data_IF_425174532970
#
_entry.id   IF_425174532970
#
_cell.length_a   1.000
_cell.length_b   1.000
_cell.length_c   1.000
_cell.angle_alpha   90.00
_cell.angle_beta   90.00
_cell.angle_gamma   90.00
#
_symmetry.space_group_name_H-M   'P 1'
#
loop_
_entity.id
_entity.type
_entity.pdbx_description
1 polymer ?
#
# COMPACT_ATOMS: atom_id res chain seq x y z
N UNK A 1 8.64 -17.70 18.69
CA UNK A 1 9.10 -17.78 17.41
C UNK A 1 9.09 -16.76 17.05
N UNK A 2 9.24 -15.33 16.77
CA UNK A 2 9.11 -14.38 16.36
C UNK A 2 8.88 -14.59 13.86
N UNK A 3 8.08 -14.55 13.37
CA UNK A 3 7.99 -14.42 12.31
C UNK A 3 8.30 -13.33 11.89
N UNK A 4 9.39 -13.39 11.13
CA UNK A 4 10.69 -12.80 11.23
C UNK A 4 9.90 -11.43 9.89
N UNK A 5 9.78 -10.27 9.72
CA UNK A 5 9.04 -9.08 8.87
C UNK A 5 9.66 -9.23 7.34
N UNK A 6 9.23 -9.71 6.58
CA UNK A 6 10.03 -10.26 5.42
C UNK A 6 9.25 -9.34 4.56
N UNK A 7 10.20 -8.47 3.49
CA UNK A 7 10.44 -7.95 2.36
C UNK A 7 10.71 -8.07 1.26
N UNK A 8 10.71 -8.19 0.01
CA UNK A 8 11.61 -8.57 -1.07
C UNK A 8 12.20 -7.77 -1.76
N UNK A 9 13.62 -7.82 -1.49
CA UNK A 9 14.66 -7.11 -1.95
C UNK A 9 15.15 -7.41 -3.24
N UNK A 10 15.12 -6.89 -3.95
CA UNK A 10 16.16 -7.43 -5.52
C UNK A 10 17.13 -6.96 -5.29
N UNK A 11 18.43 -7.03 -4.98
CA UNK A 11 19.78 -5.91 -5.26
C UNK A 11 20.26 -6.44 -6.67
N UNK A 12 20.21 -6.26 -7.85
CA UNK A 12 20.82 -6.33 -9.01
C UNK A 12 21.89 -5.34 -9.53
N UNK A 13 22.65 -6.71 -9.75
CA UNK A 13 24.11 -6.42 -10.74
C UNK A 13 23.53 -6.29 -12.38
N UNK A 14 24.56 -6.59 -12.87
CA UNK A 14 24.41 -6.70 -14.40
C UNK A 14 24.31 -7.83 -14.68
N UNK A 15 24.91 -9.17 -13.82
CA UNK A 15 24.23 -10.47 -13.91
C UNK A 15 24.03 -10.87 -12.93
N UNK A 16 23.92 -10.62 -11.79
CA UNK A 16 22.99 -11.69 -10.41
C UNK A 16 22.26 -10.82 -10.08
N UNK A 17 20.90 -10.98 -9.54
CA UNK A 17 19.95 -10.53 -8.38
C UNK A 17 19.83 -11.36 -7.31
N UNK A 18 21.16 -10.50 -6.12
CA UNK A 18 20.50 -11.13 -4.56
C UNK A 18 19.75 -10.91 -4.28
N UNK A 19 18.68 -11.74 -3.84
CA UNK A 19 17.34 -11.30 -2.96
C UNK A 19 17.62 -11.54 -1.62
N UNK A 20 17.43 -10.25 -1.02
CA UNK A 20 17.53 -9.95 0.74
C UNK A 20 16.42 -9.51 1.04
N UNK A 21 16.01 -9.98 2.19
CA UNK A 21 14.95 -9.28 3.15
C UNK A 21 15.24 -8.26 4.09
N UNK A 22 14.57 -6.95 3.61
CA UNK A 22 15.09 -5.38 4.04
C UNK A 22 13.63 -5.35 5.00
N UNK A 23 14.03 -4.38 6.54
CA UNK A 23 12.96 -3.80 6.95
C UNK A 23 12.28 -2.48 6.39
N UNK A 24 10.90 -2.63 7.12
CA UNK A 24 9.60 -2.05 6.56
C UNK A 24 10.70 -0.65 6.79
N UNK A 25 10.47 0.17 5.60
CA UNK A 25 10.70 1.77 5.89
C UNK A 25 9.54 2.12 6.80
N UNK A 26 9.91 3.33 7.46
CA UNK A 26 9.02 3.70 8.32
C UNK A 26 7.98 4.67 7.14
N UNK A 27 6.58 3.84 7.80
CA UNK A 27 5.26 5.19 6.95
C UNK A 27 5.62 6.67 7.15
N UNK A 28 5.10 7.16 6.86
CA UNK A 28 5.57 8.61 6.67
C UNK A 28 4.75 8.80 8.00
N UNK A 29 5.03 10.47 8.40
CA UNK A 29 4.39 10.88 9.82
C UNK A 29 3.36 11.18 9.96
N UNK A 30 2.60 11.71 8.71
CA UNK A 30 1.14 12.00 8.58
C UNK A 30 0.28 11.64 7.67
N UNK A 31 -1.21 11.61 8.08
CA UNK A 31 -1.99 11.37 6.83
C UNK A 31 -2.72 12.20 6.25
N UNK A 32 -2.89 11.93 5.22
CA UNK A 32 -3.18 12.91 3.67
C UNK A 32 -4.31 12.28 3.61
N UNK A 33 -5.02 12.92 2.41
CA UNK A 33 -6.19 12.75 1.89
C UNK A 33 -7.73 12.63 2.46
N UNK A 34 -8.49 12.41 1.55
CA UNK A 34 -10.04 12.47 2.27
C UNK A 34 -10.80 10.84 1.92
N UNK A 35 -11.92 10.98 3.16
CA UNK A 35 -12.38 9.68 3.30
C UNK A 35 -14.14 10.30 2.89
N UNK A 36 -14.99 9.75 2.78
CA UNK A 36 -16.22 10.08 2.09
C UNK A 36 -17.22 9.27 2.84
N UNK A 37 -18.22 9.77 3.08
CA UNK A 37 -19.59 8.55 3.51
C UNK A 37 -20.76 9.12 3.17
N UNK A 38 -21.82 8.18 2.47
CA UNK A 38 -23.07 8.81 2.26
C UNK A 38 -23.61 10.32 2.66
N UNK A 39 -23.67 10.20 3.81
CA UNK A 39 -24.76 10.62 4.72
C UNK A 39 -23.71 11.59 5.17
N UNK A 40 -22.61 12.02 5.01
CA UNK A 40 -21.73 12.99 6.13
C UNK A 40 -21.14 13.84 4.62
N UNK A 41 -20.67 12.93 3.94
CA UNK A 41 -19.77 13.69 2.74
C UNK A 41 -18.63 13.53 2.87
N UNK A 42 -17.67 14.23 2.88
CA UNK A 42 -16.07 14.61 2.71
C UNK A 42 -15.49 15.16 4.29
N UNK A 43 -14.25 14.31 4.62
CA UNK A 43 -13.54 14.10 5.59
C UNK A 43 -11.90 14.18 4.97
N UNK A 44 -11.92 15.18 5.83
CA UNK A 44 -9.97 15.80 5.44
C UNK A 44 -9.05 15.52 6.54
N UNK A 45 -7.88 14.96 6.48
CA UNK A 45 -7.10 14.11 7.01
C UNK A 45 -6.23 15.48 7.34
N UNK A 46 -6.45 16.51 6.89
CA UNK A 46 -4.74 17.60 6.98
C UNK A 46 -5.71 18.56 6.46
N UNK A 47 -4.77 20.14 6.88
CA UNK A 47 -5.29 20.89 6.76
C UNK A 47 -4.54 21.32 5.35
N UNK A 48 -3.51 20.41 4.51
CA UNK A 48 -2.87 20.48 3.40
C UNK A 48 -3.75 20.71 2.18
N UNK A 49 -4.74 19.22 2.75
CA UNK A 49 -5.61 18.89 1.35
C UNK A 49 -6.71 20.04 1.04
N UNK A 50 -6.86 21.21 1.69
CA UNK A 50 -7.66 22.09 1.31
C UNK A 50 -6.81 23.50 1.61
N UNK A 51 -5.41 23.55 1.31
CA UNK A 51 -4.70 24.69 2.08
C UNK A 51 -4.83 25.75 3.01
N UNK A 52 -5.50 24.95 3.65
CA UNK A 52 -6.20 25.49 5.04
C UNK A 52 -5.29 25.96 6.30
N UNK A 53 -3.76 25.31 6.41
CA UNK A 53 -2.71 25.10 7.39
C UNK A 53 -2.76 26.69 8.06
N UNK A 54 -2.62 27.65 7.22
CA UNK A 54 -2.39 29.19 7.78
C UNK A 54 -3.55 29.59 8.06
N UNK A 55 -4.71 29.02 8.62
CA UNK A 55 -6.27 29.65 9.33
C UNK A 55 -6.55 28.63 10.25
N UNK A 56 -6.61 26.95 10.05
CA UNK A 56 -6.41 26.08 11.15
C UNK A 56 -5.36 25.41 10.92
N UNK A 57 -4.42 24.93 11.64
CA UNK A 57 -3.71 23.94 11.91
C UNK A 57 -4.06 22.64 12.18
N UNK A 58 -4.60 21.83 11.30
CA UNK A 58 -4.98 20.48 11.46
C UNK A 58 -4.21 19.32 10.88
N UNK A 59 -4.53 18.27 11.74
CA UNK A 59 -4.68 16.74 10.79
C UNK A 59 -3.72 15.50 11.18
N UNK A 60 -3.99 14.52 10.93
CA UNK A 60 -3.63 13.41 11.81
C UNK A 60 -1.91 12.75 11.56
N UNK A 61 -1.69 12.33 12.97
CA UNK A 61 -0.22 12.03 12.85
C UNK A 61 0.09 10.86 13.43
N UNK A 62 1.35 10.12 13.06
CA UNK A 62 1.74 9.06 13.64
C UNK A 62 2.31 9.46 15.29
N UNK A 63 2.38 8.96 15.92
CA UNK A 63 3.00 9.04 17.64
C UNK A 63 3.33 7.70 17.57
N UNK A 64 4.41 7.63 18.30
CA UNK A 64 4.63 6.17 18.86
C UNK A 64 4.63 5.18 18.96
N UNK A 65 5.10 4.36 19.31
CA UNK A 65 4.35 2.76 18.59
C UNK A 65 3.07 2.61 17.84
N UNK A 66 3.03 3.75 16.48
CA UNK A 66 2.27 2.85 15.54
C UNK A 66 0.74 3.95 16.38
N UNK A 67 0.39 4.69 17.22
CA UNK A 67 -0.71 5.51 17.42
C UNK A 67 -0.58 6.42 16.66
N UNK A 68 -2.11 6.84 15.88
CA UNK A 68 -2.23 8.11 15.52
C UNK A 68 -3.27 9.27 16.61
N UNK A 69 -2.56 10.32 16.26
CA UNK A 69 -3.11 11.40 17.11
C UNK A 69 -3.53 12.92 16.11
N UNK A 70 -4.36 13.92 16.39
CA UNK A 70 -4.52 14.78 16.14
C UNK A 70 -6.18 14.55 15.57
N UNK A 71 -6.47 15.37 14.68
CA UNK A 71 -7.62 15.50 13.70
C UNK A 71 -8.05 15.55 12.83
N UNK A 72 -9.20 15.02 11.98
CA UNK A 72 -9.73 15.95 10.74
C UNK A 72 -10.69 15.95 10.91
N UNK A 73 -11.10 16.74 9.77
CA UNK A 73 -12.40 17.71 9.76
C UNK A 73 -13.35 17.63 8.72
N UNK A 74 -14.82 17.80 8.72
CA UNK A 74 -15.60 17.15 7.60
C UNK A 74 -17.26 18.18 7.85
N UNK A 75 -17.50 18.74 6.55
CA UNK A 75 -18.03 19.92 7.16
C UNK A 75 -19.67 19.62 7.51
N UNK A 76 -20.08 17.99 7.33
CA UNK A 76 -21.14 17.84 7.97
C UNK A 76 -21.11 16.92 9.53
N UNK A 77 -20.10 16.64 9.88
CA UNK A 77 -19.83 15.83 10.74
C UNK A 77 -18.43 16.50 11.73
N UNK A 78 -18.13 17.80 11.77
CA UNK A 78 -17.03 18.50 12.48
C UNK A 78 -16.07 17.66 12.70
N UNK A 79 -15.38 18.01 13.70
CA UNK A 79 -13.77 17.74 13.85
C UNK A 79 -14.28 15.90 14.46
N UNK A 80 -13.33 15.25 14.02
CA UNK A 80 -12.99 13.45 14.33
C UNK A 80 -11.52 13.47 14.87
N UNK A 81 -11.96 12.91 16.11
CA UNK A 81 -10.33 13.23 17.37
C UNK A 81 -9.89 11.42 17.17
N UNK A 82 -8.81 11.89 17.00
CA UNK A 82 -8.07 10.24 16.69
C UNK A 82 -7.05 9.72 17.69
N UNK A 83 -7.16 10.55 18.66
CA UNK A 83 -6.67 10.02 20.23
C UNK A 83 -7.99 10.92 21.40
N UNK A 84 -8.93 10.12 21.49
CA UNK A 84 -10.03 10.30 22.71
C UNK A 84 -9.26 9.99 23.63
N UNK A 85 -9.70 10.64 25.09
CA UNK A 85 -9.08 10.74 26.26
C UNK A 85 -10.06 9.69 27.02
N UNK A 86 -11.45 9.09 26.65
CA UNK A 86 -12.14 7.89 27.00
C UNK A 86 -12.04 6.74 26.33
N UNK A 87 -10.84 6.11 25.62
CA UNK A 87 -10.45 5.01 25.52
C UNK A 87 -10.78 5.69 23.71
N UNK A 88 -10.46 3.76 23.22
CA UNK A 88 -10.06 3.93 21.70
C UNK A 88 -8.77 4.34 21.27
N UNK A 89 -9.27 5.04 19.95
CA UNK A 89 -7.42 5.73 19.10
C UNK A 89 -7.57 4.74 18.23
N UNK A 90 -6.77 4.92 17.21
CA UNK A 90 -6.33 4.34 15.77
C UNK A 90 -5.02 4.16 15.83
N UNK A 91 -4.85 2.73 15.41
CA UNK A 91 -3.45 2.02 15.52
C UNK A 91 -3.15 1.73 14.03
N UNK A 92 -1.64 2.43 13.30
CA UNK A 92 -1.44 1.88 12.07
C UNK A 92 -0.38 0.87 12.36
N UNK A 93 -0.89 -0.41 11.81
CA UNK A 93 0.30 -1.65 11.89
C UNK A 93 1.11 -0.89 10.77
N UNK A 94 2.56 -0.77 10.87
CA UNK A 94 3.25 -0.47 10.10
C UNK A 94 4.37 -1.74 9.02
N UNK A 95 3.77 -2.55 9.28
CA UNK A 95 3.72 -3.63 8.28
C UNK A 95 2.79 -3.50 7.38
N UNK A 96 1.94 -3.63 7.40
CA UNK A 96 0.53 -4.26 6.67
C UNK A 96 0.21 -2.61 5.81
N UNK A 97 -0.07 -1.45 6.93
CA UNK A 97 -0.71 -0.68 6.30
C UNK A 97 -2.33 -0.43 7.21
N UNK A 98 -2.83 -1.78 8.10
CA UNK A 98 -4.11 -1.65 8.50
C UNK A 98 -3.71 -0.95 9.81
N UNK A 99 -5.22 0.35 9.57
CA UNK A 99 -5.81 0.87 10.44
C UNK A 99 -6.59 0.07 11.30
N UNK A 100 -6.36 0.03 12.59
CA UNK A 100 -7.90 -0.56 13.43
C UNK A 100 -7.76 0.31 14.92
N UNK A 101 -8.92 0.16 15.67
CA UNK A 101 -9.73 0.79 16.77
C UNK A 101 -10.76 1.61 16.04
N UNK A 102 -10.67 2.49 17.33
CA UNK A 102 -12.09 3.75 16.62
C UNK A 102 -11.82 5.19 16.82
N UNK A 103 -12.13 6.31 15.98
CA UNK A 103 -12.17 7.49 16.25
C UNK A 103 -13.45 7.96 16.61
N UNK A 104 -13.33 9.24 17.52
CA UNK A 104 -14.71 9.94 18.01
C UNK A 104 -15.31 11.33 17.34
N UNK A 105 -16.17 11.55 16.95
CA UNK A 105 -16.49 12.67 16.90
C UNK A 105 -17.73 13.24 17.81
N UNK A 106 -17.95 14.31 17.85
CA UNK A 106 -18.95 15.07 18.80
C UNK A 106 -20.44 15.04 18.18
N UNK A 107 -20.46 15.06 16.77
CA UNK A 107 -21.32 15.22 16.30
C UNK A 107 -22.04 13.96 15.55
N UNK A 108 -21.45 12.62 15.96
CA UNK A 108 -21.95 11.30 15.45
C UNK A 108 -21.60 10.74 16.33
N UNK A 109 -20.93 10.43 16.93
CA UNK A 109 -20.62 9.38 18.10
C UNK A 109 -19.15 8.48 17.57
N UNK A 110 -18.94 7.51 17.79
CA UNK A 110 -17.75 6.51 17.43
C UNK A 110 -17.90 5.89 16.53
N UNK A 111 -16.66 6.44 15.64
CA UNK A 111 -16.67 5.63 14.13
C UNK A 111 -15.63 4.26 14.20
N UNK A 112 -15.89 3.45 13.91
CA UNK A 112 -15.09 1.81 14.20
C UNK A 112 -14.68 1.74 12.96
N UNK A 113 -12.76 1.65 12.78
CA UNK A 113 -12.23 1.24 11.58
C UNK A 113 -12.21 -0.91 12.41
N UNK A 114 -11.20 -1.41 11.78
CA UNK A 114 -10.59 -2.60 12.10
C UNK A 114 -10.56 -2.80 13.95
N UNK A 115 -11.33 -3.82 14.04
CA UNK A 115 -11.38 -4.44 15.06
C UNK A 115 -11.45 -6.06 15.87
N UNK A 116 -11.68 -6.19 16.97
CA UNK A 116 -12.32 -8.16 17.41
C UNK A 116 -13.30 -8.18 16.81
N UNK A 117 -14.54 -7.68 16.45
CA UNK A 117 -15.99 -7.65 16.21
C UNK A 117 -16.42 -7.82 15.08
N UNK A 118 -17.71 -8.76 14.99
CA UNK A 118 -17.74 -9.14 13.33
C UNK A 118 -19.34 -8.09 12.91
N UNK A 119 -19.51 -7.58 12.50
CA UNK A 119 -18.63 -7.60 11.01
C UNK A 119 -17.16 -6.56 10.86
N UNK A 120 -16.08 -7.03 10.60
CA UNK A 120 -14.67 -6.75 10.60
C UNK A 120 -14.54 -5.54 9.26
N UNK A 121 -14.74 -4.22 9.55
CA UNK A 121 -14.61 -3.42 8.52
C UNK A 121 -13.15 -2.92 8.69
N UNK A 122 -12.32 -2.11 7.83
CA UNK A 122 -11.38 -2.19 7.79
C UNK A 122 -11.02 -0.78 6.65
N UNK A 123 -9.98 -0.49 6.61
CA UNK A 123 -9.40 0.35 6.00
C UNK A 123 -7.60 0.48 6.16
N UNK A 124 -7.12 0.22 4.69
CA UNK A 124 -5.71 -0.15 4.48
C UNK A 124 -5.09 1.18 3.83
N UNK A 125 -3.94 1.82 4.78
CA UNK A 125 -3.23 3.16 3.82
C UNK A 125 -2.32 2.83 2.82
N UNK A 126 -2.34 3.88 1.65
CA UNK A 126 -1.72 3.94 0.77
C UNK A 126 -1.77 2.98 -0.49
N UNK A 127 -3.31 2.13 -0.40
CA UNK A 127 -3.89 1.81 -1.53
C UNK A 127 -3.73 0.46 -2.14
N UNK A 128 -3.45 -0.22 -0.92
CA UNK A 128 -3.36 -2.33 -0.61
C UNK A 128 -2.68 -2.14 0.80
N UNK A 129 -3.59 -3.84 1.06
CA UNK A 129 -2.96 -4.22 2.36
C UNK A 129 -1.54 -4.96 1.78
N UNK A 130 -0.33 -4.38 2.66
CA UNK A 130 0.94 -5.39 2.12
C UNK A 130 0.64 -6.85 2.50
N UNK A 131 0.90 -8.09 2.18
CA UNK A 131 0.64 -9.17 2.00
C UNK A 131 2.60 -9.79 1.84
N UNK A 132 3.50 -9.11 1.93
CA UNK A 132 5.01 -9.32 1.36
C UNK A 132 5.12 -11.06 2.65
N UNK A 133 5.00 -11.01 4.21
CA UNK A 133 4.82 -12.22 4.83
C UNK A 133 3.97 -13.12 4.63
N UNK A 134 2.60 -13.32 3.65
CA UNK A 134 2.47 -14.32 3.04
C UNK A 134 3.72 -15.28 1.86
N UNK A 135 4.49 -14.60 1.45
CA UNK A 135 5.37 -14.95 0.66
C UNK A 135 6.66 -15.34 1.44
N UNK A 136 7.32 -17.06 0.91
CA UNK A 136 8.63 -17.13 1.56
C UNK A 136 9.78 -16.33 0.59
N UNK A 137 10.69 -16.18 1.61
CA UNK A 137 12.00 -15.39 0.33
C UNK A 137 11.93 -16.36 -0.85
N UNK A 138 12.35 -15.69 -1.58
CA UNK A 138 12.22 -16.39 -3.18
C UNK A 138 13.83 -16.77 -2.95
N UNK A 139 14.27 -17.96 -3.43
CA UNK A 139 15.46 -18.79 -3.33
C UNK A 139 15.38 -18.75 -4.62
N UNK A 140 16.86 -19.14 -4.93
CA UNK A 140 18.00 -19.10 -6.51
C UNK A 140 16.60 -20.09 -7.46
N UNK A 141 16.01 -20.86 -7.31
CA UNK A 141 15.34 -22.06 -8.16
C UNK A 141 13.72 -20.75 -8.49
N UNK A 142 13.56 -19.95 -7.66
CA UNK A 142 12.05 -19.26 -8.07
C UNK A 142 12.42 -18.03 -8.23
N UNK A 143 13.71 -17.25 -9.07
CA UNK A 143 14.55 -16.15 -9.51
C UNK A 143 15.40 -16.41 -10.36
N UNK A 144 14.58 -16.24 -11.90
CA UNK A 144 15.76 -16.38 -13.15
C UNK A 144 15.86 -14.59 -13.62
N UNK A 145 17.14 -14.20 -14.13
CA UNK A 145 17.38 -12.88 -14.31
C UNK A 145 17.68 -13.50 -16.20
N UNK A 146 17.67 -12.08 -16.77
CA UNK A 146 17.98 -11.94 -17.97
C UNK A 146 18.52 -10.65 -18.69
N UNK A 147 19.33 -10.14 -19.89
CA UNK A 147 20.12 -9.15 -20.03
C UNK A 147 19.27 -9.37 -21.72
N UNK A 148 18.94 -8.01 -22.05
CA UNK A 148 18.61 -7.47 -23.86
C UNK A 148 19.38 -6.12 -23.51
N UNK A 149 20.16 -6.03 -24.98
CA UNK A 149 20.45 -4.70 -25.39
C UNK A 149 19.32 -4.45 -26.19
N UNK A 150 18.09 -4.94 -26.27
CA UNK A 150 16.56 -4.13 -26.85
C UNK A 150 16.02 -3.67 -25.94
N UNK A 151 16.07 -1.91 -25.87
CA UNK A 151 14.86 -1.46 -24.30
C UNK A 151 14.14 -1.75 -25.06
N UNK A 152 13.24 -2.37 -23.31
CA UNK A 152 11.88 -1.94 -23.30
C UNK A 152 10.95 -0.86 -23.44
N UNK A 153 11.77 0.14 -23.29
CA UNK A 153 11.04 1.19 -23.34
C UNK A 153 12.07 2.41 -24.26
N UNK A 154 11.64 3.73 -24.14
CA UNK A 154 12.40 5.00 -24.48
C UNK A 154 13.14 4.89 -23.21
N UNK A 155 12.12 5.14 -21.79
CA UNK A 155 12.62 5.41 -20.90
C UNK A 155 13.80 5.01 -20.16
N UNK A 156 14.40 3.98 -20.79
CA UNK A 156 15.42 2.76 -20.41
C UNK A 156 16.21 2.75 -21.72
N UNK A 157 16.95 3.62 -22.21
CA UNK A 157 17.55 3.33 -23.53
C UNK A 157 19.10 2.32 -23.43
N UNK A 158 19.18 2.11 -22.18
CA UNK A 158 20.68 1.52 -22.17
C UNK A 158 20.53 -0.42 -22.13
N UNK A 159 18.90 -0.78 -22.70
CA UNK A 159 18.67 -2.03 -22.39
C UNK A 159 17.56 -2.68 -21.24
N UNK A 160 17.05 -4.15 -21.59
CA UNK A 160 15.81 -4.36 -20.72
C UNK A 160 17.06 -5.14 -19.87
N UNK A 161 16.27 -5.31 -18.72
CA UNK A 161 17.15 -6.15 -17.56
C UNK A 161 15.33 -7.30 -17.01
N UNK A 162 15.81 -8.29 -17.44
CA UNK A 162 14.29 -8.92 -17.37
C UNK A 162 14.72 -10.01 -16.03
N UNK A 163 13.58 -9.66 -14.80
CA UNK A 163 13.77 -10.51 -13.91
C UNK A 163 12.27 -11.29 -13.80
N UNK A 164 12.47 -12.42 -13.66
CA UNK A 164 11.14 -13.89 -13.89
C UNK A 164 11.25 -14.16 -12.36
N UNK A 165 10.21 -14.17 -11.64
CA UNK A 165 9.97 -15.12 -10.55
C UNK A 165 8.99 -15.60 -10.00
N UNK A 166 8.76 -16.38 -9.11
CA UNK A 166 7.83 -17.03 -8.75
C UNK A 166 6.81 -17.18 -7.55
N UNK A 167 6.43 -16.71 -7.01
CA UNK A 167 5.83 -16.84 -6.29
C UNK A 167 4.56 -18.02 -5.34
N UNK A 168 4.70 -18.17 -4.35
CA UNK A 168 3.77 -19.58 -3.62
C UNK A 168 2.95 -18.74 -2.54
N UNK A 169 2.23 -18.77 -2.35
CA UNK A 169 1.16 -18.01 -1.14
C UNK A 169 1.38 -19.55 -0.18
N UNK A 170 1.92 -19.14 0.93
CA UNK A 170 2.36 -19.87 2.16
C UNK A 170 1.40 -19.53 3.42
N UNK A 171 0.72 -18.34 2.98
CA UNK A 171 -0.03 -18.20 4.16
C UNK A 171 -1.64 -19.29 4.08
N UNK A 172 -2.15 -19.88 5.05
CA UNK A 172 -3.85 -19.94 5.37
C UNK A 172 -4.11 -19.15 4.54
N UNK A 173 -4.56 -17.76 4.40
CA UNK A 173 -5.35 -16.86 4.17
C UNK A 173 -5.61 -16.84 2.20
N UNK A 174 -6.23 -16.79 1.43
CA UNK A 174 -6.51 -16.25 0.17
C UNK A 174 -6.12 -14.58 0.05
N UNK A 175 -5.37 -14.57 -0.97
CA UNK A 175 -5.18 -13.13 -1.27
C UNK A 175 -6.08 -12.92 -2.65
N UNK A 176 -6.91 -11.82 -2.51
CA UNK A 176 -8.31 -11.21 -3.06
C UNK A 176 -7.68 -10.38 -4.75
N UNK A 177 -6.57 -9.92 -4.81
CA UNK A 177 -6.62 -8.93 -6.05
C UNK A 177 -4.61 -8.76 -5.74
N UNK A 178 -3.52 -9.71 -6.16
CA UNK A 178 -2.75 -9.28 -5.80
C UNK A 178 -2.09 -8.46 -7.11
N UNK A 179 -1.33 -7.40 -6.37
CA UNK A 179 -0.27 -6.25 -7.45
C UNK A 179 0.98 -5.54 -7.02
N UNK A 180 1.70 -5.63 -7.54
CA UNK A 180 3.05 -5.45 -7.23
C UNK A 180 3.47 -3.71 -6.88
N UNK A 181 4.05 -3.12 -6.11
CA UNK A 181 4.25 -1.64 -6.26
C UNK A 181 5.32 -1.48 -6.05
N UNK A 182 6.32 -0.65 -6.88
CA UNK A 182 7.61 -0.08 -6.85
C UNK A 182 7.50 0.52 -5.54
N UNK A 183 8.82 0.17 -4.38
CA UNK A 183 8.87 1.19 -3.98
C UNK A 183 10.05 2.00 -3.98
N UNK A 184 11.01 1.27 -4.79
CA UNK A 184 12.16 1.84 -4.60
C UNK A 184 13.03 1.20 -6.20
N UNK A 185 13.48 2.14 -7.28
CA UNK A 185 14.06 1.77 -8.08
C UNK A 185 14.97 2.75 -8.88
N UNK A 186 16.71 2.41 -8.08
CA UNK A 186 17.15 3.36 -8.15
C UNK A 186 18.31 3.52 -9.60
N UNK A 187 19.20 4.39 -9.61
CA UNK A 187 19.69 4.50 -11.07
C UNK A 187 18.96 5.49 -12.09
N UNK A 188 17.41 6.01 -11.91
CA UNK A 188 16.83 6.55 -12.64
C UNK A 188 16.16 5.41 -13.92
N UNK A 189 16.00 4.11 -13.54
CA UNK A 189 15.27 2.75 -14.16
C UNK A 189 13.86 3.38 -13.64
N UNK A 190 13.08 2.39 -14.73
CA UNK A 190 11.51 2.11 -15.37
C UNK A 190 11.60 0.69 -14.95
N UNK A 191 10.47 0.80 -14.56
CA UNK A 191 9.32 -0.82 -14.79
C UNK A 191 8.73 -0.36 -16.09
N UNK A 192 9.06 -1.07 -16.95
CA UNK A 192 8.44 -0.78 -18.25
C UNK A 192 7.58 -1.38 -18.57
N UNK A 193 6.78 -2.87 -18.20
CA UNK A 193 5.58 -3.20 -18.42
C UNK A 193 4.65 -2.71 -17.10
N UNK A 194 5.05 -1.85 -16.46
CA UNK A 194 4.24 -1.46 -15.35
C UNK A 194 2.90 -1.12 -15.76
N UNK A 195 1.42 -1.25 -15.01
CA UNK A 195 0.24 -0.58 -15.18
C UNK A 195 0.11 0.65 -15.14
N UNK A 196 -0.36 1.02 -16.65
CA UNK A 196 -0.71 2.26 -17.13
C UNK A 196 0.43 3.27 -17.80
N UNK A 197 1.68 2.04 -18.19
CA UNK A 197 2.88 2.66 -19.20
C UNK A 197 4.22 2.71 -17.65
N UNK A 198 5.81 2.68 -18.70
CA UNK A 198 6.63 2.69 -17.78
C UNK A 198 6.91 3.86 -16.85
N UNK A 199 7.41 3.09 -15.39
CA UNK A 199 7.12 4.11 -14.54
C UNK A 199 8.25 3.25 -13.52
N UNK A 200 8.47 4.48 -12.64
CA UNK A 200 9.78 4.42 -11.10
C UNK A 200 9.09 3.81 -9.62
N UNK A 201 9.43 4.02 -9.11
CA UNK A 201 8.91 4.40 -7.78
C UNK A 201 7.70 4.62 -7.60
N UNK A 202 6.59 3.84 -7.05
CA UNK A 202 5.24 4.14 -7.08
C UNK A 202 4.20 3.45 -7.96
N UNK A 203 5.14 2.73 -9.18
CA UNK A 203 4.05 2.05 -10.30
C UNK A 203 4.28 0.68 -9.63
N UNK A 204 2.87 0.38 -10.19
CA UNK A 204 2.25 -1.12 -10.21
C UNK A 204 2.66 -1.87 -11.36
N UNK A 205 2.50 -3.61 -10.64
CA UNK A 205 2.18 -4.06 -12.09
C UNK A 205 1.09 -5.28 -11.35
N UNK A 206 -0.03 -5.46 -11.84
CA UNK A 206 -0.79 -6.49 -11.90
C UNK A 206 -0.24 -7.65 -12.09
N UNK A 207 -0.73 -8.69 -11.00
CA UNK A 207 -0.43 -9.95 -11.17
C UNK A 207 -1.22 -10.73 -12.23
N UNK A 208 -0.51 -11.25 -13.25
CA UNK A 208 -1.13 -11.89 -14.34
C UNK A 208 -1.81 -13.21 -13.74
N UNK A 209 -3.28 -13.77 -12.76
CA UNK A 209 -3.75 -14.92 -13.12
C UNK A 209 -4.05 -15.49 -14.37
N UNK A 210 -3.69 -16.79 -14.40
CA UNK A 210 -3.81 -17.40 -15.44
C UNK A 210 -5.12 -18.71 -14.68
N UNK A 211 -6.29 -18.33 -14.72
CA UNK A 211 -7.73 -19.02 -15.14
C UNK A 211 -9.00 -18.52 -15.06
N UNK A 212 -9.49 -19.14 -15.96
CA UNK A 212 -11.10 -18.37 -16.83
C UNK A 212 -11.98 -17.53 -15.43
N UNK A 213 -12.42 -16.40 -15.99
CA UNK A 213 -13.59 -15.85 -15.75
C UNK A 213 -13.51 -15.74 -13.60
N UNK A 214 -13.67 -14.12 -13.84
CA UNK A 214 -14.06 -13.54 -12.13
C UNK A 214 -13.18 -13.76 -11.38
N UNK A 215 -12.33 -14.72 -10.66
CA UNK A 215 -11.63 -14.38 -9.64
C UNK A 215 -10.33 -14.04 -9.54
N UNK A 216 -9.72 -13.05 -9.37
CA UNK A 216 -8.31 -12.60 -9.32
C UNK A 216 -7.65 -12.92 -7.69
N UNK A 217 -8.22 -13.97 -7.63
CA UNK A 217 -7.77 -15.09 -5.99
C UNK A 217 -6.56 -15.65 -6.39
N UNK A 218 -5.77 -15.62 -5.24
CA UNK A 218 -4.69 -16.53 -5.26
C UNK A 218 -4.57 -17.20 -3.71
N UNK A 219 -5.00 -18.87 -3.65
CA UNK A 219 -5.27 -19.30 -2.95
C UNK A 219 -4.41 -19.90 -1.83
N UNK A 220 -4.15 -20.46 -0.78
CA UNK A 220 -3.15 -20.72 0.02
C UNK A 220 -3.06 -22.22 -0.91
N UNK A 221 -1.17 -22.18 -0.75
CA UNK A 221 -0.29 -23.04 -1.93
C UNK A 221 -0.49 -22.97 -2.93
N UNK A 222 -1.07 -21.70 -3.73
CA UNK A 222 -1.01 -21.85 -4.79
C UNK A 222 -0.04 -20.87 -5.53
N UNK A 223 0.59 -20.94 -6.94
CA UNK A 223 1.79 -20.96 -7.46
C UNK A 223 1.48 -20.14 -8.51
N UNK A 224 1.96 -18.33 -8.56
CA UNK A 224 2.11 -17.91 -9.82
C UNK A 224 3.52 -17.07 -10.66
N UNK A 225 3.64 -16.95 -11.79
CA UNK A 225 4.97 -16.50 -12.14
C UNK A 225 4.78 -15.05 -13.08
N UNK A 226 5.57 -14.39 -12.67
CA UNK A 226 5.65 -12.97 -13.08
C UNK A 226 6.94 -12.28 -13.47
N UNK A 227 7.20 -11.42 -14.19
CA UNK A 227 8.11 -10.82 -15.09
C UNK A 227 8.04 -9.13 -14.41
N UNK A 228 9.58 -9.10 -14.55
CA UNK A 228 9.26 -7.29 -14.55
C UNK A 228 10.33 -7.12 -15.36
N UNK A 229 10.25 -5.78 -16.38
CA UNK A 229 10.88 -5.83 -17.43
C UNK A 229 11.62 -4.37 -17.03
N UNK A 230 12.76 -4.19 -16.46
CA UNK A 230 13.36 -3.13 -16.11
C UNK A 230 14.34 -2.74 -17.69
N UNK A 231 13.89 -0.98 -17.71
CA UNK A 231 14.27 -0.16 -18.72
C UNK A 231 15.63 0.39 -17.82
N UNK A 232 16.83 0.20 -18.48
CA UNK A 232 18.04 0.62 -17.98
C UNK A 232 18.03 2.17 -18.61
N UNK A 233 18.68 3.12 -17.53
CA UNK A 233 18.64 4.51 -17.81
C UNK A 233 20.51 4.27 -18.36
N UNK A 234 21.26 3.36 -17.35
CA UNK A 234 22.50 3.25 -17.48
C UNK A 234 22.69 1.43 -16.89
N UNK A 235 23.73 0.83 -17.88
CA UNK A 235 24.38 -0.70 -17.48
C UNK A 235 24.94 -0.35 -15.87
N UNK A 236 24.35 -0.04 -14.79
CA UNK A 236 25.25 -0.18 -13.61
C UNK A 236 24.11 -0.89 -12.44
N UNK A 237 25.02 -1.21 -11.58
CA UNK A 237 23.86 -1.39 -10.32
C UNK A 237 23.22 -1.05 -10.28
N UNK A 238 21.88 -1.41 -9.55
CA UNK A 238 20.63 -1.26 -9.16
C UNK A 238 19.89 -1.68 -8.45
N UNK A 239 19.11 -1.33 -6.89
CA UNK A 239 18.44 -1.53 -6.15
C UNK A 239 16.90 -1.70 -6.72
N UNK A 240 15.92 -2.71 -6.90
CA UNK A 240 14.80 -3.20 -6.79
C UNK A 240 13.88 -3.65 -5.94
N UNK A 241 13.16 -2.44 -5.43
CA UNK A 241 12.29 -2.84 -4.26
C UNK A 241 10.71 -3.14 -4.77
N UNK A 242 10.12 -4.25 -4.46
CA UNK A 242 8.91 -3.97 -4.25
C UNK A 242 7.63 -4.32 -3.42
N UNK A 243 6.82 -4.38 -2.74
CA UNK A 243 5.75 -4.59 -2.00
C UNK A 243 4.68 -5.38 -3.00
N UNK A 244 4.13 -6.56 -2.59
CA UNK A 244 3.16 -7.25 -3.21
C UNK A 244 1.99 -7.26 -2.05
N UNK A 245 1.11 -6.37 -2.83
CA UNK A 245 -0.19 -5.93 -2.05
C UNK A 245 -1.60 -6.62 -2.65
N UNK A 246 -2.52 -6.78 -1.61
CA UNK A 246 -3.63 -7.23 -1.81
C UNK A 246 -4.48 -5.70 -1.60
N UNK A 247 -6.20 -6.04 -2.67
CA UNK A 247 -7.05 -5.21 -2.85
C UNK A 247 -7.51 -4.80 -1.20
N UNK A 248 -6.97 -3.38 -1.27
CA UNK A 248 -7.42 -2.67 0.01
C UNK A 248 -8.56 -2.94 0.76
N UNK A 249 -8.66 -2.98 1.82
CA UNK A 249 -10.23 -3.03 2.87
C UNK A 249 -10.29 -1.05 2.80
N UNK A 250 -11.08 -0.68 2.35
CA UNK A 250 -11.59 0.66 1.92
C UNK A 250 -12.68 1.22 2.57
N UNK A 251 -13.60 0.29 3.85
CA UNK A 251 -14.56 0.53 3.96
C UNK A 251 -14.73 0.16 5.36
N UNK A 252 -14.81 2.05 5.73
CA UNK A 252 -14.93 1.67 7.76
C UNK A 252 -16.55 1.82 7.80
N UNK A 253 -17.35 1.72 9.57
CA UNK A 253 -18.57 1.59 9.68
C UNK A 253 -18.85 2.47 11.33
N UNK A 254 -19.49 3.29 11.25
CA UNK A 254 -19.84 3.75 12.41
C UNK A 254 -21.48 3.83 12.41
N UNK A 255 -21.89 3.60 13.46
CA UNK A 255 -22.94 3.08 14.12
C UNK A 255 -24.21 4.46 13.44
N UNK A 256 -23.75 5.76 13.62
CA UNK A 256 -23.99 6.80 13.14
C UNK A 256 -24.02 7.56 11.52
N UNK A 257 -23.43 6.91 10.90
CA UNK A 257 -22.72 7.55 9.88
C UNK A 257 -23.03 6.26 8.76
N UNK A 258 -22.93 5.26 8.70
CA UNK A 258 -23.12 3.88 7.62
C UNK A 258 -21.61 4.01 7.37
N UNK A 259 -21.68 3.27 6.48
CA UNK A 259 -19.87 3.04 5.39
C UNK A 259 -19.02 4.29 5.18
N UNK A 260 -17.84 3.93 5.69
CA UNK A 260 -16.84 5.23 5.31
C UNK A 260 -16.30 4.57 4.39
N UNK A 261 -16.15 5.00 2.94
CA UNK A 261 -15.08 4.83 1.83
C UNK A 261 -13.90 5.67 1.67
N UNK A 262 -12.63 4.81 1.95
CA UNK A 262 -11.17 5.25 2.54
C UNK A 262 -10.33 5.64 1.12
N UNK A 263 -11.07 5.13 -0.15
CA UNK A 263 -10.82 5.16 -1.42
C UNK A 263 -11.82 5.70 -2.60
N UNK A 264 -12.46 7.07 -2.43
CA UNK A 264 -13.57 7.99 -2.83
C UNK A 264 -12.76 7.65 -4.19
N UNK A 265 -13.76 7.36 -5.43
CA UNK A 265 -13.47 8.26 -6.50
C UNK A 265 -14.24 9.40 -7.09
N UNK A 266 -13.87 10.50 -7.33
CA UNK A 266 -14.18 11.89 -7.86
C UNK A 266 -13.34 13.04 -7.49
N UNK A 267 -13.98 14.10 -7.27
CA UNK A 267 -13.24 15.82 -7.12
C UNK A 267 -12.64 15.76 -5.61
N UNK A 268 -12.99 15.05 -4.85
CA UNK A 268 -12.26 14.87 -3.13
C UNK A 268 -10.87 14.56 -3.59
N UNK A 269 -10.33 13.84 -4.18
CA UNK A 269 -8.74 13.53 -3.98
C UNK A 269 -8.81 11.97 -4.09
N UNK A 270 -7.36 11.55 -3.96
CA UNK A 270 -6.35 10.34 -4.29
C UNK A 270 -7.49 9.32 -2.85
N UNK A 271 -8.10 9.31 -2.13
CA UNK A 271 -8.43 8.67 -0.91
C UNK A 271 -7.34 8.34 0.15
N UNK A 272 -7.37 7.49 1.67
CA UNK A 272 -6.97 8.02 2.42
C UNK A 272 -4.76 7.71 1.81
N UNK A 273 -3.84 7.98 2.63
CA UNK A 273 -2.69 7.98 2.13
C UNK A 273 -1.72 8.66 3.49
N UNK A 274 -0.47 8.11 3.31
CA UNK A 274 0.37 8.38 3.83
C UNK A 274 1.20 9.40 3.68
N UNK A 275 1.89 10.64 4.36
CA UNK A 275 2.32 11.46 3.69
C UNK A 275 3.94 11.55 3.91
N UNK A 276 4.78 11.58 3.22
CA UNK A 276 6.27 11.29 3.24
C UNK A 276 7.09 11.52 4.69
#
# INVERSE_FOLDING_TARGET
>A
MEKKRSRMVLICGIAVCILSLSDPPAFGQALAGFLWAENIGWISLSCENTASCAKVNFGVKKAGKGKLTGFAWGENIGWVNFAPSGGGGVALDPATGQLSGQVWSKNVGWIRLRGTLVPNYGVDVDGGKVVNGKFPPLGSGNVRTGFSLSPCSAAGPAGTFIIVATFKNTSADTISRPFFKVRSLTGGNVLCNADGGPGGPGATLTVPLIDNSVKRKLYPGELFNIRFDIGLKTQAQFTFLVDILDDPDSFAWGENIGWLNAKPSGRGGPGLRMNP
#
